data_IF_759560017360
#
_entry.id   IF_759560017360
#
_cell.length_a   1.000
_cell.length_b   1.000
_cell.length_c   1.000
_cell.angle_alpha   90.00
_cell.angle_beta   90.00
_cell.angle_gamma   90.00
#
_symmetry.space_group_name_H-M   'P 1'
#
loop_
_entity.id
_entity.type
_entity.pdbx_description
1 polymer ?
#
# COMPACT_ATOMS: atom_id res chain seq x y z
N UNK A 1 1.85 16.66 49.72
CA UNK A 1 2.07 15.86 47.97
C UNK A 1 3.16 15.14 47.75
N UNK A 2 3.10 14.28 47.47
CA UNK A 2 3.73 12.89 47.58
C UNK A 2 4.69 12.98 46.22
N UNK A 3 6.30 13.60 46.25
CA UNK A 3 7.15 12.96 45.05
C UNK A 3 7.67 11.66 44.85
N UNK A 4 6.51 11.36 44.14
CA UNK A 4 7.30 10.08 43.72
C UNK A 4 8.04 9.72 43.01
N UNK A 5 9.36 9.04 43.49
CA UNK A 5 10.59 8.99 43.01
C UNK A 5 10.52 8.23 42.18
N UNK A 6 10.29 8.70 40.37
CA UNK A 6 10.18 7.18 39.11
C UNK A 6 11.71 6.72 39.41
N UNK A 7 11.77 5.71 39.64
CA UNK A 7 12.61 4.55 39.54
C UNK A 7 13.24 4.75 37.91
N UNK A 8 14.18 4.83 37.96
CA UNK A 8 15.12 4.64 36.82
C UNK A 8 14.84 3.42 36.18
N UNK A 9 14.81 3.38 34.76
CA UNK A 9 14.32 1.41 34.53
C UNK A 9 16.01 1.16 33.83
N UNK A 10 16.14 -0.12 34.49
CA UNK A 10 17.54 -1.02 34.24
C UNK A 10 17.70 -1.22 32.95
N UNK A 11 19.19 -0.93 32.76
CA UNK A 11 20.13 -1.19 31.55
C UNK A 11 19.49 -2.85 30.96
N UNK A 12 19.02 -3.65 31.83
CA UNK A 12 18.88 -4.73 31.33
C UNK A 12 16.89 -4.32 30.65
N UNK A 13 15.93 -4.28 31.57
CA UNK A 13 14.71 -3.47 31.09
C UNK A 13 14.89 -2.88 29.29
N UNK A 14 15.77 -2.27 29.11
CA UNK A 14 16.00 -0.94 27.80
C UNK A 14 16.73 -2.30 26.67
N UNK A 15 17.56 -2.94 27.13
CA UNK A 15 17.71 -4.31 26.19
C UNK A 15 16.96 -5.00 25.64
N UNK A 16 15.78 -5.91 27.06
CA UNK A 16 14.87 -6.46 26.84
C UNK A 16 13.67 -5.58 25.59
N UNK A 17 13.26 -4.22 26.00
CA UNK A 17 12.40 -3.61 25.37
C UNK A 17 12.65 -3.34 23.83
N UNK A 18 14.56 -3.23 23.10
CA UNK A 18 14.75 -3.11 22.28
C UNK A 18 15.05 -4.72 21.14
N UNK A 19 14.76 -6.01 22.01
CA UNK A 19 15.20 -7.36 21.35
C UNK A 19 13.72 -7.63 20.35
N UNK A 20 12.29 -7.39 20.39
CA UNK A 20 11.45 -7.37 19.51
C UNK A 20 11.96 -7.10 17.59
N UNK A 21 12.28 -5.60 18.06
CA UNK A 21 12.64 -4.73 16.87
C UNK A 21 13.71 -5.34 16.56
N UNK A 22 15.02 -5.56 17.02
CA UNK A 22 16.02 -6.35 16.38
C UNK A 22 15.76 -6.99 16.12
N UNK A 23 15.05 -8.59 16.75
CA UNK A 23 14.90 -9.37 15.94
C UNK A 23 13.80 -9.53 14.92
N UNK A 24 13.17 -8.44 14.62
CA UNK A 24 12.84 -8.47 13.35
C UNK A 24 13.08 -7.75 12.15
N UNK A 25 14.26 -6.82 12.62
CA UNK A 25 15.19 -5.95 11.65
C UNK A 25 15.84 -7.62 10.70
N UNK A 26 16.58 -8.01 11.66
CA UNK A 26 17.16 -9.23 11.68
C UNK A 26 16.93 -10.48 10.82
N UNK A 27 15.27 -11.08 11.08
CA UNK A 27 15.08 -11.63 10.09
C UNK A 27 14.43 -11.17 8.94
N UNK A 28 13.80 -9.93 8.60
CA UNK A 28 13.62 -9.05 7.36
C UNK A 28 14.55 -8.38 6.47
N UNK A 29 16.06 -8.60 7.19
CA UNK A 29 17.20 -8.88 6.66
C UNK A 29 17.58 -10.24 6.06
N UNK A 30 17.43 -11.18 6.65
CA UNK A 30 17.65 -12.43 6.47
C UNK A 30 17.00 -12.52 5.28
N UNK A 31 15.88 -12.67 5.31
CA UNK A 31 14.62 -12.86 4.12
C UNK A 31 15.03 -12.41 3.13
N UNK A 32 15.50 -10.64 2.53
CA UNK A 32 16.59 -10.10 1.61
C UNK A 32 17.33 -10.56 1.45
N UNK A 33 18.09 -11.22 2.35
CA UNK A 33 19.33 -11.63 1.85
C UNK A 33 19.21 -13.02 0.94
N UNK A 34 18.08 -13.89 1.56
CA UNK A 34 17.50 -14.75 0.63
C UNK A 34 17.18 -14.91 -0.13
N UNK A 35 16.11 -13.70 -0.60
CA UNK A 35 15.64 -13.49 -1.55
C UNK A 35 16.60 -12.95 -2.74
N UNK A 36 17.87 -12.75 -1.98
CA UNK A 36 18.98 -11.84 -3.04
C UNK A 36 20.01 -12.66 -3.78
N UNK A 37 20.48 -13.72 -2.52
CA UNK A 37 20.84 -14.84 -3.48
C UNK A 37 19.83 -15.98 -4.06
N UNK A 38 18.71 -15.72 -3.65
CA UNK A 38 17.87 -16.92 -4.93
C UNK A 38 17.98 -16.25 -6.11
N UNK A 39 17.47 -14.87 -6.19
CA UNK A 39 17.51 -13.76 -6.95
C UNK A 39 19.01 -13.75 -7.75
N UNK A 40 19.56 -13.82 -7.74
CA UNK A 40 20.90 -13.36 -8.21
C UNK A 40 21.16 -14.48 -9.60
N UNK A 41 20.99 -15.39 -9.60
CA UNK A 41 21.50 -16.04 -10.81
C UNK A 41 20.24 -15.88 -11.82
N UNK A 42 19.00 -15.64 -11.26
CA UNK A 42 17.88 -15.47 -12.41
C UNK A 42 18.12 -14.04 -13.12
N UNK A 43 18.33 -12.84 -12.17
CA UNK A 43 19.03 -11.82 -12.74
C UNK A 43 20.07 -11.31 -13.12
N UNK A 44 21.31 -12.34 -12.95
CA UNK A 44 22.25 -12.28 -13.85
C UNK A 44 22.00 -12.72 -15.35
N UNK A 45 21.27 -14.20 -15.00
CA UNK A 45 20.60 -14.90 -16.82
C UNK A 45 19.99 -14.51 -17.34
N UNK A 46 18.80 -13.24 -16.77
CA UNK A 46 18.20 -11.95 -17.38
C UNK A 46 19.51 -10.95 -18.00
N UNK A 47 19.92 -10.62 -17.49
CA UNK A 47 20.84 -9.40 -17.57
C UNK A 47 22.53 -9.78 -18.76
N UNK A 48 21.90 -11.20 -19.05
CA UNK A 48 23.11 -11.95 -19.89
C UNK A 48 22.16 -12.09 -21.33
N UNK A 49 21.11 -12.25 -21.20
CA UNK A 49 20.23 -12.08 -22.08
C UNK A 49 19.65 -10.77 -22.67
N UNK A 50 19.61 -9.77 -21.79
CA UNK A 50 19.49 -8.54 -21.99
C UNK A 50 20.63 -7.81 -22.80
N UNK A 51 22.34 -8.41 -22.80
CA UNK A 51 23.33 -8.21 -23.23
C UNK A 51 23.87 -7.33 -22.68
N UNK A 52 24.06 -7.24 -21.43
CA UNK A 52 24.69 -6.60 -20.37
C UNK A 52 26.19 -7.46 -20.75
N UNK A 53 27.50 -6.29 -20.55
CA UNK A 53 28.55 -6.45 -20.39
C UNK A 53 29.31 -7.43 -19.37
N UNK A 54 28.79 -6.97 -17.78
CA UNK A 54 28.93 -7.49 -16.44
C UNK A 54 27.30 -7.40 -16.13
N UNK A 55 26.72 -8.89 -16.13
CA UNK A 55 25.64 -9.07 -16.04
C UNK A 55 25.57 -9.33 -14.08
N UNK A 56 26.89 -9.46 -13.40
CA UNK A 56 26.52 -10.10 -12.53
C UNK A 56 26.06 -7.93 -11.36
N UNK A 57 26.48 -7.39 -12.64
CA UNK A 57 26.58 -6.03 -11.69
C UNK A 57 24.35 -5.73 -11.47
N UNK A 58 23.73 -6.13 -12.18
CA UNK A 58 22.44 -5.80 -12.53
C UNK A 58 22.24 -6.56 -10.55
N UNK A 59 22.07 -7.55 -10.62
CA UNK A 59 21.70 -7.97 -8.99
C UNK A 59 22.35 -7.17 -8.07
N UNK A 60 23.81 -6.99 -7.82
CA UNK A 60 24.88 -5.92 -6.84
C UNK A 60 23.86 -4.84 -6.84
N UNK A 61 23.50 -3.60 -8.23
CA UNK A 61 22.87 -2.46 -8.16
C UNK A 61 21.75 -2.53 -7.63
N UNK A 62 20.95 -3.91 -8.19
CA UNK A 62 19.21 -3.21 -7.05
C UNK A 62 19.33 -3.88 -5.99
N UNK A 63 19.76 -4.95 -5.76
CA UNK A 63 19.80 -5.74 -4.52
C UNK A 63 20.47 -4.57 -3.58
N UNK A 64 21.94 -4.05 -3.84
CA UNK A 64 22.67 -3.10 -3.16
C UNK A 64 21.91 -1.42 -2.63
N UNK A 65 21.42 -1.31 -3.85
CA UNK A 65 20.34 0.00 -3.66
C UNK A 65 19.51 -0.37 -2.77
N UNK A 66 18.99 -1.18 -2.53
CA UNK A 66 17.70 -1.30 -2.01
C UNK A 66 18.17 -1.58 -0.70
N UNK A 67 19.03 -1.81 -0.68
CA UNK A 67 19.58 -2.60 1.25
C UNK A 67 20.48 -0.78 1.88
N UNK A 68 20.92 -0.44 1.20
CA UNK A 68 21.34 0.81 1.70
C UNK A 68 20.65 1.95 1.13
N UNK A 69 18.96 2.14 0.88
CA UNK A 69 18.19 2.99 1.02
C UNK A 69 17.27 2.50 2.16
N UNK A 70 17.32 1.17 2.43
CA UNK A 70 16.44 0.70 3.37
C UNK A 70 17.10 0.94 5.15
N UNK A 71 19.00 0.69 4.90
CA UNK A 71 19.59 2.02 6.07
C UNK A 71 19.54 3.03 6.21
N UNK A 72 19.78 3.83 5.10
CA UNK A 72 19.40 5.33 5.37
C UNK A 72 17.79 5.58 6.15
N UNK A 73 16.48 4.73 5.37
CA UNK A 73 15.05 4.96 6.05
C UNK A 73 15.32 4.39 7.73
N UNK A 74 16.05 3.01 7.81
CA UNK A 74 16.04 2.92 9.33
C UNK A 74 16.61 4.06 9.82
N UNK A 75 18.00 4.42 9.90
CA UNK A 75 18.39 5.41 10.36
C UNK A 75 17.61 6.89 10.44
N UNK A 76 17.31 7.46 9.50
CA UNK A 76 16.29 8.58 9.64
C UNK A 76 15.14 8.25 10.66
N UNK A 77 14.44 6.75 11.00
CA UNK A 77 13.15 6.60 11.56
C UNK A 77 13.73 6.59 13.06
N UNK A 78 14.82 6.64 13.60
CA UNK A 78 15.73 6.58 14.47
C UNK A 78 15.85 8.03 15.13
N UNK A 79 15.93 8.99 14.02
CA UNK A 79 16.22 10.37 14.30
C UNK A 79 14.21 10.62 13.92
N UNK A 80 13.41 10.30 13.73
CA UNK A 80 12.06 10.35 13.49
C UNK A 80 11.59 11.54 12.74
N UNK A 81 12.81 11.29 11.86
CA UNK A 81 12.45 11.95 10.32
C UNK A 81 11.59 10.79 9.44
N UNK A 82 10.92 11.28 8.64
CA UNK A 82 9.82 10.44 7.52
C UNK A 82 10.53 10.03 6.53
N UNK A 83 11.82 10.33 6.32
CA UNK A 83 12.89 9.41 5.55
C UNK A 83 12.31 9.39 4.05
N UNK A 84 11.23 10.39 3.24
CA UNK A 84 10.38 10.29 2.48
C UNK A 84 11.12 9.58 0.95
N UNK A 85 12.23 9.88 0.91
CA UNK A 85 12.75 9.47 -0.92
C UNK A 85 13.69 8.47 -0.84
N UNK A 86 14.31 7.93 0.58
CA UNK A 86 14.69 6.56 0.72
C UNK A 86 13.73 5.55 0.11
N UNK A 87 12.63 5.95 1.29
CA UNK A 87 11.44 4.89 1.38
C UNK A 87 11.25 4.87 -0.16
N UNK A 88 10.99 5.83 -0.88
CA UNK A 88 10.35 5.33 -1.96
C UNK A 88 11.75 5.02 -2.92
N UNK A 89 12.95 5.08 -2.80
CA UNK A 89 13.77 4.50 -3.82
C UNK A 89 13.64 2.83 -3.27
N UNK A 90 13.69 2.76 -2.09
CA UNK A 90 13.64 1.06 -1.59
C UNK A 90 12.74 0.59 -2.15
N UNK A 91 11.31 1.63 -2.17
CA UNK A 91 10.26 0.29 -3.07
C UNK A 91 10.59 0.63 -4.37
N UNK A 92 10.51 1.39 -4.69
CA UNK A 92 11.41 0.96 -6.57
C UNK A 92 12.40 0.01 -6.81
N UNK A 93 13.40 0.27 -6.21
CA UNK A 93 14.24 -1.09 -5.86
C UNK A 93 13.99 -2.13 -6.15
N UNK A 94 12.65 -2.24 -5.27
CA UNK A 94 12.24 -3.64 -4.39
C UNK A 94 10.67 -3.86 -5.71
N UNK A 95 10.48 -2.98 -6.68
CA UNK A 95 9.53 -3.51 -7.46
C UNK A 95 10.22 -3.75 -8.82
N UNK A 96 11.37 -3.05 -9.33
CA UNK A 96 12.26 -3.44 -10.19
C UNK A 96 12.69 -4.83 -10.14
N UNK A 97 13.08 -5.35 -9.05
CA UNK A 97 13.74 -6.49 -8.42
C UNK A 97 12.44 -7.55 -8.70
N UNK A 98 11.42 -7.21 -8.06
CA UNK A 98 10.25 -8.23 -8.45
C UNK A 98 9.85 -8.52 -9.59
N UNK A 99 9.95 -7.49 -10.23
CA UNK A 99 9.72 -7.58 -12.10
C UNK A 99 10.99 -8.30 -12.58
N UNK A 100 12.07 -8.06 -12.46
CA UNK A 100 12.58 -8.85 -13.11
C UNK A 100 12.47 -10.22 -12.28
N UNK A 101 12.65 -10.94 -11.33
CA UNK A 101 11.98 -12.05 -10.99
C UNK A 101 11.23 -12.75 -10.82
N UNK A 102 9.72 -12.03 -11.58
CA UNK A 102 8.19 -12.46 -12.29
C UNK A 102 8.79 -12.59 -13.90
N UNK A 103 9.46 -12.03 -14.86
CA UNK A 103 9.58 -12.08 -16.41
C UNK A 103 10.51 -13.73 -15.83
N UNK A 104 11.73 -13.76 -15.35
CA UNK A 104 12.21 -14.64 -15.51
C UNK A 104 11.69 -15.90 -15.25
N UNK A 105 10.77 -16.10 -13.96
CA UNK A 105 10.04 -17.18 -13.56
C UNK A 105 9.00 -17.52 -14.19
N UNK A 106 8.10 -16.63 -15.02
CA UNK A 106 7.26 -16.69 -16.33
C UNK A 106 7.88 -17.79 -17.27
N UNK A 107 9.17 -17.21 -17.69
CA UNK A 107 9.91 -17.92 -18.90
C UNK A 107 10.42 -19.64 -18.34
N UNK A 108 10.93 -19.75 -17.02
CA UNK A 108 11.22 -21.06 -16.65
C UNK A 108 9.87 -21.91 -16.39
N UNK A 109 9.09 -21.17 -15.79
CA UNK A 109 8.12 -22.32 -14.95
C UNK A 109 7.04 -22.50 -16.33
N UNK A 110 6.62 -22.31 -17.19
CA UNK A 110 5.82 -21.96 -18.32
C UNK A 110 4.97 -21.56 -18.45
N UNK A 111 4.96 -20.25 -17.08
CA UNK A 111 3.73 -19.63 -17.08
C UNK A 111 2.80 -20.04 -15.65
N UNK A 112 3.62 -20.98 -14.82
CA UNK A 112 2.62 -21.72 -13.63
C UNK A 112 2.74 -20.45 -13.12
N UNK A 113 1.56 -19.97 -12.66
CA UNK A 113 1.02 -18.87 -11.98
C UNK A 113 1.48 -18.79 -9.96
N UNK A 114 1.58 -20.18 -9.77
CA UNK A 114 2.18 -20.22 -8.32
C UNK A 114 3.59 -19.55 -8.08
N UNK A 115 4.25 -20.44 -9.08
CA UNK A 115 5.73 -19.81 -9.22
C UNK A 115 6.08 -18.30 -9.51
N UNK A 116 5.18 -17.89 -10.30
CA UNK A 116 5.10 -16.74 -10.69
C UNK A 116 5.01 -15.49 -9.26
N UNK A 117 3.79 -16.26 -8.56
CA UNK A 117 2.91 -15.28 -7.50
C UNK A 117 4.44 -15.27 -6.33
N UNK A 118 4.65 -16.69 -5.97
CA UNK A 118 5.82 -16.75 -5.41
C UNK A 118 7.28 -15.39 -5.26
N UNK A 119 7.60 -15.80 -6.60
CA UNK A 119 8.96 -14.64 -7.43
C UNK A 119 8.78 -13.22 -7.29
N UNK A 120 7.35 -12.97 -7.32
CA UNK A 120 7.00 -11.82 -7.25
C UNK A 120 6.56 -11.05 -5.81
N UNK A 121 5.65 -12.30 -5.41
CA UNK A 121 5.31 -11.31 -4.27
C UNK A 121 5.99 -11.87 -2.78
N UNK A 122 7.45 -12.21 -2.92
CA UNK A 122 7.48 -12.31 -1.84
C UNK A 122 8.59 -10.98 -1.42
N UNK A 123 9.26 -10.57 -2.20
CA UNK A 123 10.09 -9.34 -2.24
C UNK A 123 8.80 -8.18 -1.83
N UNK A 124 7.38 -8.05 -2.44
CA UNK A 124 6.65 -7.18 -2.42
C UNK A 124 6.19 -6.88 -0.83
N UNK A 125 6.39 -8.22 -0.29
CA UNK A 125 5.72 -8.45 1.14
C UNK A 125 6.48 -8.08 2.18
N UNK A 126 7.68 -8.45 1.92
CA UNK A 126 9.01 -8.41 2.52
C UNK A 126 9.00 -6.67 2.59
N UNK A 127 8.74 -6.10 1.85
CA UNK A 127 9.20 -4.12 1.76
C UNK A 127 8.00 -3.21 2.09
N UNK A 128 6.84 -4.34 2.44
CA UNK A 128 5.41 -3.98 3.26
C UNK A 128 5.83 -4.37 4.75
N UNK A 129 6.13 -5.09 4.96
CA UNK A 129 6.60 -5.96 6.49
C UNK A 129 7.75 -4.84 6.81
N UNK A 130 8.82 -4.32 6.53
CA UNK A 130 9.42 -3.77 6.38
C UNK A 130 8.94 -1.63 6.62
N UNK A 131 8.47 -1.53 5.67
CA UNK A 131 7.45 -0.33 5.93
C UNK A 131 6.68 -0.12 7.31
N UNK A 132 6.06 -0.71 7.59
CA UNK A 132 5.28 -1.25 8.87
C UNK A 132 6.21 -1.03 10.40
N UNK A 133 7.52 -1.99 10.14
CA UNK A 133 8.40 -2.22 10.80
C UNK A 133 8.88 -0.37 11.34
N UNK A 134 9.24 0.10 10.26
CA UNK A 134 9.66 1.52 10.32
C UNK A 134 8.95 2.99 11.07
N UNK A 135 7.63 2.52 10.09
CA UNK A 135 6.39 3.18 11.13
C UNK A 135 6.19 2.81 12.74
N UNK A 136 6.56 1.59 13.23
CA UNK A 136 6.33 1.51 14.91
C UNK A 136 7.44 1.96 15.22
N UNK A 137 8.58 1.86 14.49
CA UNK A 137 10.28 2.66 15.41
C UNK A 137 9.84 3.71 15.23
N UNK A 138 9.53 4.47 14.14
CA UNK A 138 9.43 6.18 14.39
C UNK A 138 7.97 6.71 15.59
N UNK A 139 7.02 5.38 15.57
CA UNK A 139 5.99 5.73 16.48
C UNK A 139 7.10 5.91 17.86
N UNK A 140 7.81 4.85 18.25
CA UNK A 140 8.31 4.18 19.57
C UNK A 140 9.84 5.60 19.98
N UNK A 141 10.08 6.25 18.60
CA UNK A 141 11.01 7.28 19.14
C UNK A 141 10.20 8.38 19.22
N UNK A 142 9.26 9.05 18.82
CA UNK A 142 8.36 10.04 19.05
C UNK A 142 7.80 9.98 20.39
N UNK A 143 7.14 9.17 20.72
CA UNK A 143 7.01 8.38 21.83
C UNK A 143 7.96 8.93 23.28
N UNK A 144 8.99 8.24 23.01
CA UNK A 144 9.75 8.30 23.96
C UNK A 144 10.57 10.14 23.89
N UNK A 145 10.45 10.91 23.05
CA UNK A 145 10.83 12.05 22.68
C UNK A 145 9.29 13.30 23.67
N UNK A 146 8.23 12.33 24.01
CA UNK A 146 7.71 13.08 24.63
C UNK A 146 6.54 13.86 23.38
N UNK A 147 6.68 13.35 22.05
CA UNK A 147 5.54 14.20 20.97
C UNK A 147 4.79 13.04 20.85
N UNK A 148 3.17 13.65 20.39
CA UNK A 148 2.37 13.03 19.85
C UNK A 148 2.88 12.14 18.47
N UNK A 149 2.43 10.46 18.69
CA UNK A 149 2.99 9.86 17.46
C UNK A 149 2.53 9.83 16.31
N UNK A 150 2.58 10.13 15.57
CA UNK A 150 2.26 10.29 14.55
C UNK A 150 1.60 9.18 13.74
N UNK A 151 0.08 10.41 13.59
CA UNK A 151 -1.40 9.71 13.67
C UNK A 151 -1.20 8.08 12.67
N UNK A 152 -1.84 6.95 13.17
CA UNK A 152 -1.62 6.03 12.34
C UNK A 152 -2.43 6.28 11.32
N UNK A 153 -1.69 6.03 10.10
CA UNK A 153 -2.59 5.91 8.70
C UNK A 153 -3.28 4.57 8.65
N UNK A 154 -4.86 4.95 8.67
CA UNK A 154 -5.67 3.74 8.89
C UNK A 154 -4.99 3.05 8.01
N UNK A 155 -4.75 1.24 8.52
CA UNK A 155 -4.46 0.41 7.54
C UNK A 155 -5.18 0.38 6.32
N UNK A 156 -6.85 0.77 6.22
CA UNK A 156 -7.24 0.48 5.06
C UNK A 156 -7.19 1.37 4.08
N UNK A 157 -6.24 2.39 3.71
CA UNK A 157 -5.77 3.25 3.03
C UNK A 157 -4.99 2.25 2.12
N UNK A 158 -3.53 1.91 3.09
CA UNK A 158 -3.01 1.37 2.19
C UNK A 158 -3.49 -0.11 1.33
N UNK A 159 -4.36 -0.35 2.25
CA UNK A 159 -5.05 -2.08 1.60
C UNK A 159 -6.20 -1.26 0.30
N UNK A 160 -6.66 -0.13 0.14
CA UNK A 160 -7.09 0.09 -0.52
C UNK A 160 -6.57 0.32 -1.88
N UNK A 161 -5.11 1.24 -1.70
CA UNK A 161 -4.14 1.60 -2.29
C UNK A 161 -3.62 0.40 -2.99
N UNK A 162 -3.62 -0.73 -2.90
CA UNK A 162 -2.80 -2.06 -2.90
C UNK A 162 -4.09 -2.69 -4.02
N UNK A 163 -5.38 -2.56 -3.66
CA UNK A 163 -6.06 -3.07 -4.19
C UNK A 163 -7.21 -2.41 -5.36
N UNK A 164 -6.83 -1.34 -5.57
CA UNK A 164 -7.64 0.14 -6.35
C UNK A 164 -6.36 1.05 -6.03
N UNK A 165 -5.27 0.53 -6.85
CA UNK A 165 -4.06 2.11 -7.11
C UNK A 165 -4.70 2.93 -7.93
N UNK A 166 -5.31 3.12 -9.17
CA UNK A 166 -5.58 4.03 -10.36
C UNK A 166 -6.83 5.27 -9.32
N UNK A 167 -7.90 4.40 -8.42
CA UNK A 167 -8.88 5.27 -8.10
C UNK A 167 -8.11 6.01 -6.90
N UNK A 168 -7.37 5.33 -5.83
CA UNK A 168 -6.83 5.77 -4.77
C UNK A 168 -5.78 7.09 -5.36
N UNK A 169 -5.50 6.82 -6.31
CA UNK A 169 -4.40 7.97 -7.19
C UNK A 169 -4.79 8.89 -7.30
N UNK A 170 -6.02 8.71 -8.30
CA UNK A 170 -7.00 9.85 -8.43
C UNK A 170 -7.65 11.11 -7.10
N UNK A 171 -8.13 10.34 -6.39
CA UNK A 171 -8.40 10.75 -5.21
C UNK A 171 -7.86 11.50 -4.08
N UNK A 172 -6.34 10.93 -3.86
CA UNK A 172 -5.56 11.90 -3.62
C UNK A 172 -4.70 12.61 -4.08
N UNK A 173 -4.85 12.88 -5.60
CA UNK A 173 -4.24 14.40 -6.76
C UNK A 173 -5.37 14.98 -6.42
N UNK A 174 -6.98 14.45 -6.41
CA UNK A 174 -7.95 15.77 -6.20
C UNK A 174 -7.54 16.43 -4.78
N UNK A 175 -7.03 15.46 -3.55
CA UNK A 175 -7.11 16.31 -2.53
C UNK A 175 -6.28 17.44 -2.44
N UNK A 176 -5.02 17.01 -3.25
CA UNK A 176 -3.80 17.14 -3.36
C UNK A 176 -4.22 18.77 -3.88
N UNK A 177 -4.59 18.65 -4.86
CA UNK A 177 -4.98 19.93 -6.13
C UNK A 177 -5.53 20.72 -5.68
N UNK A 178 -6.87 19.84 -4.84
CA UNK A 178 -7.86 20.84 -4.21
C UNK A 178 -7.14 21.75 -2.72
N UNK A 179 -6.21 21.19 -2.42
CA UNK A 179 -5.14 21.86 -1.17
C UNK A 179 -4.18 22.75 -1.32
N UNK A 180 -3.75 22.50 -2.64
CA UNK A 180 -2.98 23.18 -3.11
C UNK A 180 -2.90 24.05 -4.73
N UNK A 181 -4.51 24.39 -4.37
CA UNK A 181 -5.11 25.53 -5.66
C UNK A 181 -4.71 27.09 -5.48
N UNK A 182 -3.51 27.23 -5.74
CA UNK A 182 -3.21 29.02 -6.06
C UNK A 182 -4.61 29.59 -5.92
N UNK A 183 -5.68 29.92 -6.48
CA UNK A 183 -6.75 30.19 -6.65
C UNK A 183 -6.98 30.63 -5.22
N UNK A 184 -7.21 29.95 -4.46
CA UNK A 184 -7.95 29.79 -2.94
C UNK A 184 -6.71 30.25 -2.00
N UNK A 185 -5.25 30.88 -2.56
CA UNK A 185 -4.45 31.55 -1.69
C UNK A 185 -4.82 33.01 -1.90
N UNK A 186 -5.06 33.37 -3.39
CA UNK A 186 -4.51 34.70 -3.75
C UNK A 186 -6.43 35.47 -3.79
N UNK A 187 -7.48 34.77 -3.60
CA UNK A 187 -8.54 34.89 -3.32
C UNK A 187 -8.78 35.48 -0.97
N UNK A 188 -8.64 36.67 -1.27
CA UNK A 188 -8.07 37.30 0.04
C UNK A 188 -9.11 37.18 1.19
N UNK A 189 -10.30 36.11 0.71
CA UNK A 189 -10.88 36.04 2.10
C UNK A 189 -10.25 34.89 3.18
N UNK A 190 -8.66 35.61 3.50
CA UNK A 190 -8.17 34.94 4.57
C UNK A 190 -9.00 34.82 5.76
N UNK A 191 -10.24 33.96 6.16
CA UNK A 191 -10.40 33.35 7.26
C UNK A 191 -9.99 32.03 6.83
N UNK A 192 -8.63 32.20 7.53
CA UNK A 192 -8.02 31.03 8.23
C UNK A 192 -8.94 30.69 9.32
N UNK A 193 -9.98 29.80 8.94
CA UNK A 193 -10.49 28.62 9.29
C UNK A 193 -9.18 27.52 9.65
N UNK A 194 -8.60 27.52 10.69
CA UNK A 194 -7.49 26.22 10.83
C UNK A 194 -8.31 25.20 9.97
N UNK A 195 -7.84 24.09 9.68
CA UNK A 195 -8.21 22.94 9.16
C UNK A 195 -8.38 22.07 10.36
N UNK A 196 -9.90 22.73 10.68
CA UNK A 196 -10.42 21.74 11.27
C UNK A 196 -10.28 20.25 10.59
N UNK A 197 -10.37 19.28 11.39
CA UNK A 197 -10.22 18.17 10.90
C UNK A 197 -11.78 17.84 10.22
N UNK A 198 -12.00 17.78 9.59
CA UNK A 198 -13.77 18.20 8.85
C UNK A 198 -14.14 16.98 9.31
N UNK A 199 -15.12 17.31 10.63
CA UNK A 199 -15.86 16.56 11.60
C UNK A 199 -16.47 15.84 10.39
N UNK A 200 -16.11 14.62 10.25
CA UNK A 200 -16.79 13.26 9.57
C UNK A 200 -17.85 13.32 10.44
N UNK A 201 -19.12 13.71 9.64
CA UNK A 201 -20.36 13.64 10.40
C UNK A 201 -20.62 12.17 10.54
N UNK A 202 -20.34 11.91 11.70
CA UNK A 202 -21.04 10.51 12.35
C UNK A 202 -22.23 10.64 11.77
N UNK A 203 -23.23 11.50 11.54
CA UNK A 203 -24.51 11.12 10.99
C UNK A 203 -24.84 10.70 9.95
N UNK A 204 -23.98 10.90 8.80
CA UNK A 204 -24.09 10.11 7.56
C UNK A 204 -24.27 8.53 7.37
N UNK A 205 -25.32 8.17 6.88
CA UNK A 205 -25.26 6.69 7.39
C UNK A 205 -24.13 5.90 6.52
N UNK A 206 -23.85 6.69 5.49
CA UNK A 206 -22.78 5.47 4.76
C UNK A 206 -21.32 5.23 5.63
N UNK A 207 -21.40 6.10 6.69
CA UNK A 207 -20.03 6.67 7.62
C UNK A 207 -20.50 5.43 8.48
N UNK A 208 -21.33 5.45 9.16
CA UNK A 208 -22.24 4.22 9.96
C UNK A 208 -22.57 2.78 9.39
N UNK A 209 -22.31 2.71 8.41
CA UNK A 209 -22.33 0.83 7.52
C UNK A 209 -20.98 1.02 8.09
N UNK A 210 -20.24 2.10 7.17
CA UNK A 210 -18.66 1.78 7.55
C UNK A 210 -18.36 1.28 8.77
N UNK A 211 -18.62 2.41 9.77
CA UNK A 211 -18.20 2.09 11.36
C UNK A 211 -18.89 0.77 11.60
N UNK A 212 -20.08 0.04 11.52
CA UNK A 212 -20.95 -1.03 11.97
C UNK A 212 -20.12 -2.17 10.92
N UNK A 213 -19.67 -2.21 9.57
CA UNK A 213 -18.85 -2.90 9.36
C UNK A 213 -17.66 -3.41 9.90
N UNK A 214 -16.87 -2.16 10.50
CA UNK A 214 -15.58 -2.12 11.10
C UNK A 214 -15.85 -2.60 12.55
N UNK A 215 -16.76 -2.66 12.64
CA UNK A 215 -16.79 -3.46 14.39
C UNK A 215 -17.47 -4.76 14.34
N UNK A 216 -18.14 -5.27 13.31
CA UNK A 216 -18.62 -6.32 12.57
C UNK A 216 -17.10 -7.16 12.43
N UNK A 217 -16.26 -6.63 11.96
CA UNK A 217 -15.17 -7.35 11.43
C UNK A 217 -13.67 -7.47 12.50
N UNK A 218 -14.12 -6.43 13.65
CA UNK A 218 -13.25 -6.40 14.83
C UNK A 218 -13.94 -7.39 15.53
N UNK A 219 -14.91 -7.53 15.93
CA UNK A 219 -15.50 -8.68 16.87
C UNK A 219 -15.50 -10.45 16.18
N UNK A 220 -15.91 -10.12 14.27
CA UNK A 220 -15.13 -11.73 13.97
C UNK A 220 -13.84 -11.90 14.35
N UNK A 221 -13.02 -11.18 13.97
CA UNK A 221 -11.52 -11.24 14.34
C UNK A 221 -10.99 -11.46 15.88
N UNK A 222 -11.72 -11.18 16.54
CA UNK A 222 -11.63 -11.35 18.23
C UNK A 222 -12.19 -13.10 18.50
N UNK A 223 -13.20 -12.94 17.82
CA UNK A 223 -13.40 -14.66 17.95
C UNK A 223 -13.14 -15.61 17.48
N UNK A 224 -12.04 -14.97 16.30
CA UNK A 224 -11.07 -16.05 15.59
C UNK A 224 -10.14 -16.20 16.02
N UNK A 225 -9.56 -15.34 16.78
CA UNK A 225 -8.10 -14.91 17.55
C UNK A 225 -7.72 -16.31 18.24
N UNK A 226 -8.88 -16.62 19.16
CA UNK A 226 -8.18 -18.06 19.74
C UNK A 226 -8.87 -19.12 18.75
N UNK A 227 -8.97 -19.55 17.50
CA UNK A 227 -9.33 -20.85 16.83
C UNK A 227 -8.21 -20.73 16.07
N UNK A 228 -7.55 -19.62 15.65
CA UNK A 228 -6.51 -19.44 14.42
C UNK A 228 -5.47 -19.45 15.34
N UNK A 229 -4.95 -19.41 16.83
CA UNK A 229 -4.04 -19.55 17.92
C UNK A 229 -3.99 -20.98 18.32
N UNK A 230 -5.18 -21.74 18.21
CA UNK A 230 -5.36 -23.14 18.71
C UNK A 230 -5.30 -24.08 17.12
N UNK A 231 -4.98 -23.60 15.94
CA UNK A 231 -5.30 -24.10 14.74
C UNK A 231 -3.10 -24.21 14.66
N UNK A 232 -2.89 -23.17 14.73
CA UNK A 232 -1.40 -22.83 14.74
C UNK A 232 -0.81 -23.36 15.75
N UNK A 233 -1.06 -23.76 17.13
CA UNK A 233 -0.52 -24.63 17.60
C UNK A 233 -0.68 -26.37 17.51
N UNK A 234 -1.75 -26.69 17.11
CA UNK A 234 -2.08 -27.78 16.63
C UNK A 234 -1.03 -28.29 15.74
N UNK A 235 -0.73 -26.75 14.28
CA UNK A 235 -0.18 -27.32 13.61
C UNK A 235 1.49 -27.54 13.98
N UNK A 236 1.66 -26.60 14.77
CA UNK A 236 2.96 -26.66 15.56
C UNK A 236 3.44 -27.65 16.76
N UNK A 237 2.94 -27.94 16.90
CA UNK A 237 3.05 -29.49 17.89
C UNK A 237 3.12 -30.74 16.79
N UNK A 238 2.20 -31.03 15.63
CA UNK A 238 2.12 -31.96 14.67
C UNK A 238 3.57 -31.93 13.48
N UNK A 239 4.15 -30.60 13.65
CA UNK A 239 5.44 -30.94 12.62
C UNK A 239 6.73 -30.61 13.57
N UNK A 240 6.42 -30.10 14.68
CA UNK A 240 7.62 -30.55 16.10
C UNK A 240 8.17 -31.81 16.53
N UNK A 241 7.50 -32.59 16.13
CA UNK A 241 7.42 -33.83 16.57
C UNK A 241 8.80 -35.30 15.47
N UNK A 242 9.45 -34.34 14.16
CA UNK A 242 10.25 -35.12 13.17
C UNK A 242 11.21 -34.86 13.51
N UNK A 243 11.76 -33.71 14.06
CA UNK A 243 13.09 -33.36 14.16
C UNK A 243 14.07 -34.01 15.72
N UNK A 244 13.96 -35.26 15.89
CA UNK A 244 14.82 -35.81 16.30
C UNK A 244 15.80 -36.40 16.52
N UNK A 245 16.18 -36.37 15.06
CA UNK A 245 17.05 -37.52 14.87
C UNK A 245 18.60 -36.72 14.71
N UNK A 246 19.01 -37.09 15.74
CA UNK A 246 20.50 -36.97 15.89
C UNK A 246 21.70 -36.72 14.52
N UNK A 247 22.11 -35.38 14.41
CA UNK A 247 22.95 -36.25 12.95
C UNK A 247 24.17 -36.77 13.72
N UNK A 248 24.11 -37.87 13.56
CA UNK A 248 25.78 -38.51 13.21
C UNK A 248 26.84 -37.62 12.86
N UNK A 249 27.86 -38.06 13.87
CA UNK A 249 29.09 -37.08 13.30
C UNK A 249 30.12 -38.28 12.74
N UNK A 250 29.68 -37.63 11.34
CA UNK A 250 30.27 -38.84 10.28
C UNK A 250 32.14 -37.70 10.37
N UNK A 251 32.86 -38.87 11.06
CA UNK A 251 33.99 -38.13 10.67
C UNK A 251 34.90 -37.56 9.65
N UNK A 252 35.68 -36.35 10.33
CA UNK A 252 36.18 -35.75 9.32
C UNK A 252 37.62 -36.23 8.58
N UNK A 253 37.66 -36.82 7.64
CA UNK A 253 38.61 -38.11 6.77
C UNK A 253 38.95 -37.07 5.81
N UNK A 254 40.02 -36.19 5.87
CA UNK A 254 41.18 -35.61 5.15
C UNK A 254 41.32 -36.05 4.10
N UNK A 255 41.30 -36.16 2.93
CA UNK A 255 41.51 -36.67 1.65
C UNK A 255 42.67 -35.64 1.41
N UNK A 256 43.55 -37.23 0.70
CA UNK A 256 45.47 -37.03 0.57
C UNK A 256 45.39 -36.56 -0.90
N UNK A 257 46.06 -35.04 -0.87
CA UNK A 257 46.21 -35.22 -2.35
C UNK A 257 47.33 -35.84 -3.21
N UNK A 258 46.07 -36.32 -4.60
CA UNK A 258 46.91 -36.94 -5.64
C UNK A 258 46.56 -36.22 -6.63
N UNK A 259 48.47 -36.13 -6.81
CA UNK A 259 48.70 -35.26 -8.24
C UNK A 259 48.11 -36.36 -9.44
N UNK A 260 47.06 -35.26 -9.86
CA UNK A 260 46.40 -36.66 -11.33
C UNK A 260 47.56 -35.81 -12.01
N UNK A 261 47.91 -36.52 -13.58
CA UNK A 261 48.69 -36.05 -14.65
C UNK A 261 47.86 -34.88 -15.92
N UNK A 262 48.15 -33.95 -16.19
CA UNK A 262 48.06 -33.05 -17.29
C UNK A 262 47.32 -33.67 -18.22
N UNK A 263 46.14 -33.22 -18.67
CA UNK A 263 45.63 -33.55 -20.01
C UNK A 263 45.90 -33.13 -21.09
N UNK A 264 46.67 -33.12 -22.26
CA UNK A 264 47.07 -32.68 -23.30
C UNK A 264 46.18 -32.14 -24.19
N UNK A 265 46.12 -30.89 -24.47
CA UNK A 265 45.17 -30.29 -25.32
C UNK A 265 45.05 -30.50 -26.53
N UNK A 266 43.94 -31.10 -27.26
CA UNK A 266 44.27 -31.23 -28.79
C UNK A 266 44.07 -29.90 -29.41
N UNK A 267 44.77 -29.74 -30.72
CA UNK A 267 44.68 -28.64 -31.55
C UNK A 267 43.56 -27.91 -31.62
N UNK A 268 43.26 -26.20 -31.89
CA UNK A 268 42.47 -25.81 -32.41
C UNK A 268 42.61 -25.90 -33.71
N UNK A 269 40.79 -26.79 -34.28
CA UNK A 269 40.49 -26.54 -35.91
C UNK A 269 39.46 -25.05 -35.63
N UNK A 270 40.22 -24.11 -37.23
CA UNK A 270 39.60 -22.78 -37.08
C UNK A 270 37.91 -23.55 -37.56
N UNK A 271 37.43 -22.41 -37.31
CA UNK A 271 35.92 -22.97 -38.04
C UNK A 271 35.60 -21.72 -39.00
N UNK A 272 34.84 -22.56 -40.58
CA UNK A 272 34.68 -22.18 -41.37
C UNK A 272 33.53 -20.42 -42.06
N UNK A 273 33.73 -19.77 -43.02
CA UNK A 273 33.38 -18.56 -43.25
C UNK A 273 31.71 -18.46 -43.03
N UNK A 274 31.12 -17.04 -42.56
CA UNK A 274 29.91 -16.85 -42.88
C UNK A 274 29.01 -17.11 -44.05
N UNK A 275 28.28 -17.49 -43.97
CA UNK A 275 26.63 -17.32 -44.96
C UNK A 275 26.29 -16.09 -44.66
N UNK A 276 25.84 -15.43 -45.12
CA UNK A 276 24.73 -14.28 -45.29
C UNK A 276 23.45 -14.64 -45.65
N UNK A 277 22.86 -13.83 -44.83
CA UNK A 277 21.38 -13.56 -44.80
C UNK A 277 20.46 -12.87 -46.12
N UNK A 278 19.99 -13.58 -47.26
CA UNK A 278 19.53 -12.92 -48.09
C UNK A 278 18.33 -12.35 -47.82
N UNK A 279 18.32 -10.80 -48.32
CA UNK A 279 17.09 -9.51 -47.86
C UNK A 279 15.67 -10.41 -49.02
N UNK A 280 14.55 -10.39 -48.22
CA UNK A 280 13.60 -10.64 -49.24
C UNK A 280 12.62 -9.32 -48.60
N UNK A 281 12.85 -8.86 -49.51
CA UNK A 281 11.46 -6.97 -49.64
C UNK A 281 9.96 -8.17 -49.96
N UNK A 282 8.93 -7.80 -48.84
CA UNK A 282 7.65 -8.33 -49.24
C UNK A 282 6.62 -6.72 -49.40
N UNK A 283 6.19 -6.53 -50.45
CA UNK A 283 5.53 -5.75 -50.49
C UNK A 283 4.36 -5.43 -49.89
N UNK A 284 3.74 -3.62 -49.61
CA UNK A 284 2.42 -3.84 -49.08
C UNK A 284 1.90 -3.82 -49.94
N UNK A 285 0.21 -4.22 -49.24
CA UNK A 285 -1.19 -3.05 -49.76
C UNK A 285 -1.70 -2.56 -49.41
N UNK A 286 -1.94 -1.61 -49.74
CA UNK A 286 -2.74 -0.13 -48.86
C UNK A 286 -4.07 -0.94 -49.69
N UNK A 287 -5.46 -0.54 -48.27
CA UNK A 287 -7.06 -0.20 -48.73
C UNK A 287 -7.46 0.71 -47.98
N UNK A 288 -8.36 1.31 -49.05
CA UNK A 288 -9.25 2.48 -48.16
C UNK A 288 -10.18 2.05 -47.91
N UNK A 289 -10.40 3.29 -47.03
CA UNK A 289 -12.55 3.66 -46.69
C UNK A 289 -13.43 3.16 -47.17
N UNK A 290 -14.53 3.18 -46.26
CA UNK A 290 -15.25 4.65 -46.23
C UNK A 290 -16.01 4.80 -44.84
N UNK A 291 -15.66 6.10 -44.52
CA UNK A 291 -16.33 6.92 -43.31
C UNK A 291 -18.25 6.87 -44.17
N UNK A 292 -18.63 6.67 -43.02
CA UNK A 292 -20.45 7.19 -42.97
C UNK A 292 -20.79 8.06 -42.09
N UNK A 293 -21.64 8.81 -42.79
CA UNK A 293 -21.86 10.14 -42.53
C UNK A 293 -23.69 9.67 -41.80
N UNK A 294 -24.19 9.90 -40.87
CA UNK A 294 -25.24 10.00 -40.64
C UNK A 294 -25.63 11.29 -40.03
N UNK A 295 -26.28 12.12 -40.59
CA UNK A 295 -27.24 13.48 -40.61
C UNK A 295 -28.60 12.81 -40.13
N UNK A 296 -29.05 13.29 -38.07
CA UNK A 296 -30.26 13.12 -38.17
C UNK A 296 -30.64 14.23 -37.01
N UNK A 297 -31.59 15.42 -37.67
CA UNK A 297 -32.63 16.39 -37.29
C UNK A 297 -32.96 16.70 -36.04
N UNK A 298 -32.33 18.33 -35.75
CA UNK A 298 -33.14 19.23 -34.44
C UNK A 298 -34.75 18.43 -33.99
N UNK A 299 -34.95 18.20 -32.76
CA UNK A 299 -35.90 18.34 -32.18
C UNK A 299 -35.80 19.39 -31.00
N UNK A 300 -36.21 20.72 -31.03
CA UNK A 300 -36.10 21.57 -29.84
C UNK A 300 -37.15 21.37 -29.04
N UNK A 301 -36.54 20.63 -28.50
CA UNK A 301 -37.47 20.72 -26.84
C UNK A 301 -37.15 21.62 -26.27
N UNK A 302 -37.84 22.24 -25.81
CA UNK A 302 -37.50 23.11 -24.34
C UNK A 302 -37.94 22.50 -22.91
N UNK A 303 -36.45 22.10 -22.96
CA UNK A 303 -36.49 21.58 -21.26
C UNK A 303 -36.34 21.65 -20.38
N UNK A 304 -36.85 22.68 -19.41
CA UNK A 304 -36.58 23.65 -18.42
C UNK A 304 -35.98 22.35 -17.28
N UNK A 305 -34.84 22.59 -17.91
CA UNK A 305 -33.66 22.29 -16.69
C UNK A 305 -33.67 22.52 -15.34
N UNK A 306 -34.83 22.53 -14.77
CA UNK A 306 -35.07 22.87 -13.40
C UNK A 306 -34.08 21.49 -12.61
N UNK A 307 -33.13 22.21 -12.08
CA UNK A 307 -31.98 20.99 -11.11
C UNK A 307 -32.66 20.81 -10.21
N UNK A 308 -32.87 19.27 -10.14
CA UNK A 308 -33.32 18.87 -9.14
C UNK A 308 -33.55 19.21 -7.43
N UNK A 309 -34.23 19.75 -6.95
CA UNK A 309 -33.99 20.52 -5.74
C UNK A 309 -33.60 19.58 -4.59
N UNK A 310 -32.39 19.98 -4.38
CA UNK A 310 -31.81 19.50 -3.26
C UNK A 310 -32.85 19.00 -1.95
N UNK A 311 -32.10 18.38 -1.05
CA UNK A 311 -33.11 18.06 0.09
C UNK A 311 -33.51 18.95 0.67
N UNK A 312 -31.99 19.69 1.13
CA UNK A 312 -31.89 20.64 2.10
C UNK A 312 -32.97 21.87 1.43
N UNK A 313 -33.38 22.18 -0.29
CA UNK A 313 -33.95 23.58 -0.70
C UNK A 313 -35.75 23.13 -0.32
N UNK A 314 -35.97 21.61 -0.09
CA UNK A 314 -37.26 21.05 -0.29
C UNK A 314 -37.57 21.25 1.11
N UNK A 315 -36.55 21.32 2.52
CA UNK A 315 -36.92 21.52 3.36
C UNK A 315 -37.02 23.15 3.73
N UNK A 316 -36.41 23.81 3.42
CA UNK A 316 -36.34 24.65 3.89
C UNK A 316 -37.67 25.63 3.28
N UNK A 317 -38.00 25.26 1.93
CA UNK A 317 -39.39 25.83 1.57
C UNK A 317 -40.57 25.28 2.10
N UNK A 318 -40.39 23.79 2.92
CA UNK A 318 -41.50 23.12 3.40
C UNK A 318 -41.83 24.26 5.00
N UNK A 319 -40.38 24.88 5.63
CA UNK A 319 -40.71 25.20 7.12
C UNK A 319 -41.00 26.43 6.56
N UNK A 320 -40.71 27.33 5.87
CA UNK A 320 -41.30 28.27 4.93
C UNK A 320 -42.24 28.31 5.05
N UNK A 321 -42.78 28.05 4.72
CA UNK A 321 -44.77 27.27 4.00
C UNK A 321 -45.63 27.14 5.80
N UNK A 322 -44.70 26.37 6.45
CA UNK A 322 -45.68 25.59 7.50
C UNK A 322 -45.24 26.96 8.55
N UNK A 323 -44.65 27.95 8.50
CA UNK A 323 -44.53 28.91 9.39
C UNK A 323 -45.59 29.83 9.06
N UNK A 324 -45.55 30.25 8.06
CA UNK A 324 -46.92 31.25 7.41
C UNK A 324 -48.18 30.16 7.55
N UNK A 325 -48.03 29.34 7.37
CA UNK A 325 -49.74 28.90 7.68
C UNK A 325 -50.10 28.70 9.52
N UNK A 326 -49.08 28.14 10.43
CA UNK A 326 -49.21 27.75 11.88
C UNK A 326 -49.23 29.43 12.84
N UNK A 327 -47.86 29.88 11.88
CA UNK A 327 -48.15 31.57 12.76
C UNK A 327 -47.14 31.16 14.21
N UNK A 328 -46.45 29.90 13.75
CA UNK A 328 -45.80 29.17 14.97
C UNK A 328 -44.47 28.02 14.28
N UNK A 329 -43.20 28.11 14.59
CA UNK A 329 -42.09 26.78 14.12
C UNK A 329 -42.77 25.39 14.50
N UNK A 330 -42.90 24.83 13.25
CA UNK A 330 -43.20 23.48 12.93
C UNK A 330 -42.61 22.45 14.06
N UNK A 331 -43.12 21.64 14.32
CA UNK A 331 -42.70 20.68 14.60
C UNK A 331 -41.41 19.70 14.10
N UNK A 332 -41.13 19.00 14.33
CA UNK A 332 -40.20 18.12 13.43
C UNK A 332 -40.96 16.88 12.36
N UNK A 333 -41.91 16.24 13.03
CA UNK A 333 -42.80 15.30 12.18
C UNK A 333 -43.88 16.06 10.71
N UNK A 334 -44.18 17.49 11.84
CA UNK A 334 -44.89 18.53 10.25
C UNK A 334 -43.85 18.56 9.46
N UNK A 335 -42.80 19.33 9.53
CA UNK A 335 -42.11 19.56 8.58
C UNK A 335 -41.20 18.38 7.91
N UNK A 336 -41.22 16.90 8.28
CA UNK A 336 -40.52 15.75 7.87
C UNK A 336 -41.64 15.72 6.68
N UNK A 337 -43.08 15.97 6.79
CA UNK A 337 -44.09 15.42 6.30
C UNK A 337 -44.48 16.15 5.43
N UNK A 338 -44.12 17.34 5.55
CA UNK A 338 -44.48 18.28 4.43
C UNK A 338 -42.86 18.39 3.36
N UNK A 339 -42.11 18.40 4.01
CA UNK A 339 -40.93 17.98 3.10
C UNK A 339 -40.29 16.51 2.30
N UNK A 340 -41.15 15.72 2.78
CA UNK A 340 -40.87 14.28 2.10
C UNK A 340 -39.37 13.68 3.03
N UNK A 341 -39.19 14.30 4.00
CA UNK A 341 -37.69 13.71 4.62
C UNK A 341 -37.76 13.12 6.00
N UNK A 342 -36.58 11.98 6.19
CA UNK A 342 -36.60 11.71 7.78
C UNK A 342 -36.82 12.61 8.72
N UNK A 343 -37.74 12.39 10.41
CA UNK A 343 -37.59 12.96 10.85
C UNK A 343 -36.94 13.30 12.15
N UNK A 344 -35.78 12.70 12.02
CA UNK A 344 -34.34 12.93 12.48
C UNK A 344 -33.67 14.11 11.54
N UNK A 345 -33.42 14.19 9.72
CA UNK A 345 -32.92 15.22 9.20
C UNK A 345 -34.16 16.48 9.62
N UNK A 346 -35.33 16.42 9.55
CA UNK A 346 -35.99 17.45 10.09
C UNK A 346 -35.96 18.05 11.21
N UNK A 347 -35.05 17.38 12.19
CA UNK A 347 -35.30 17.78 13.55
C UNK A 347 -33.07 18.58 13.18
N UNK A 348 -32.59 17.83 13.19
CA UNK A 348 -31.34 18.76 12.64
C UNK A 348 -31.57 19.70 12.08
N UNK A 349 -31.64 19.67 10.87
CA UNK A 349 -32.15 21.13 9.69
C UNK A 349 -33.08 21.77 10.73
N UNK A 350 -33.63 21.77 11.42
CA UNK A 350 -34.62 23.05 12.35
C UNK A 350 -33.51 23.36 13.43
N UNK A 351 -33.04 22.63 14.65
CA UNK A 351 -32.10 22.60 15.04
C UNK A 351 -30.56 23.71 14.66
N UNK A 352 -30.13 23.74 13.34
CA UNK A 352 -29.45 23.90 12.85
C UNK A 352 -29.47 25.81 11.96
N UNK A 353 -30.84 25.93 11.62
CA UNK A 353 -31.31 26.75 10.94
C UNK A 353 -32.70 27.77 11.38
N UNK A 354 -33.33 27.50 12.74
CA UNK A 354 -34.19 28.27 12.79
C UNK A 354 -33.65 29.07 13.83
N UNK A 355 -34.50 30.56 14.01
CA UNK A 355 -33.97 31.65 14.53
C UNK A 355 -34.08 31.33 15.82
N UNK A 356 -33.48 31.19 16.99
CA UNK A 356 -32.94 31.32 18.45
C UNK A 356 -34.70 31.84 19.09
N UNK A 357 -35.36 30.78 19.58
CA UNK A 357 -36.74 31.59 20.46
C UNK A 357 -36.14 32.59 21.37
N UNK A 358 -37.06 33.81 21.25
CA UNK A 358 -36.69 34.46 21.81
C UNK A 358 -37.69 34.53 23.32
#
# INVERSE_FOLDING_TARGET
MSTGTKTRPTKRQRFIAALPVGLALTLIGAVWAAGAVWSFEEQTAFANAAGFHIPQLLPLVLDGMAVAMAAVAYAASLDARPAVLARLGTALAVACSAASNVAWAWERSGGDPQTIALAGGVPIVANLAFEVLLGEVRRQVLRRRGQPGPVAITYPRLVRLALAPWPTFVAWRRLVLAATDPAKAFTGEGNHQPIRAELVDESDPDIQACRQLQRETATAMQSLAPRVARIGLADAMTHWSAATDRPHSAGITRPAVATAPRPELPAVASPPPATQPTTVATSRPTTKRPTVVAKTSRRVTTKSTRKPATEADRTAAAFAALVAELGRPPTGSELATKAGVSRSYANGWKRDNAPPSR
#
